data_IF_166315091634
#
_entry.id   IF_166315091634
#
_cell.length_a   1.000
_cell.length_b   1.000
_cell.length_c   1.000
_cell.angle_alpha   90.00
_cell.angle_beta   90.00
_cell.angle_gamma   90.00
#
_symmetry.space_group_name_H-M   'P 1'
#
loop_
_entity.id
_entity.type
_entity.pdbx_description
1 polymer ?
#
# COMPACT_ATOMS: atom_id res chain seq x y z
N UNK A 1 31.94 -17.43 8.13
CA UNK A 1 31.02 -17.92 6.58
C UNK A 1 29.76 -19.06 6.89
N UNK A 2 29.00 -18.05 6.89
CA UNK A 2 27.56 -18.57 6.97
C UNK A 2 26.49 -17.71 6.71
N UNK A 3 26.07 -17.77 4.71
CA UNK A 3 25.27 -16.83 4.44
C UNK A 3 23.96 -16.91 5.07
N UNK A 4 23.51 -16.42 5.78
CA UNK A 4 22.06 -15.52 5.90
C UNK A 4 21.31 -15.14 4.61
N UNK A 5 20.62 -16.32 4.23
CA UNK A 5 19.80 -15.91 2.84
C UNK A 5 18.24 -15.94 3.65
N UNK A 6 17.75 -14.15 3.49
CA UNK A 6 16.47 -13.99 3.59
C UNK A 6 15.60 -14.44 2.91
N UNK A 7 15.46 -15.31 3.29
CA UNK A 7 13.68 -16.43 2.45
C UNK A 7 12.74 -15.33 1.86
N UNK A 8 12.93 -14.42 1.60
CA UNK A 8 11.48 -13.90 0.65
C UNK A 8 10.60 -14.80 0.62
N UNK A 9 9.63 -15.69 1.17
CA UNK A 9 8.71 -16.32 0.76
C UNK A 9 7.93 -16.17 -0.19
N UNK A 10 8.37 -15.86 -1.73
CA UNK A 10 7.33 -16.12 -2.91
C UNK A 10 6.14 -16.98 -2.51
N UNK A 11 4.94 -16.62 -1.95
CA UNK A 11 4.03 -16.95 -2.37
C UNK A 11 3.44 -17.37 -3.34
N UNK A 12 4.48 -17.78 -4.48
CA UNK A 12 3.87 -18.13 -5.82
C UNK A 12 3.53 -19.69 -5.70
N UNK A 13 2.19 -20.28 -5.13
CA UNK A 13 1.91 -21.40 -5.10
C UNK A 13 0.51 -21.56 -5.97
N UNK A 14 0.20 -21.70 -7.01
CA UNK A 14 -1.10 -21.83 -7.49
C UNK A 14 -1.16 -23.81 -7.10
N UNK A 15 -1.88 -23.90 -5.85
CA UNK A 15 -2.03 -24.82 -4.91
C UNK A 15 -3.33 -24.80 -4.00
N UNK A 16 -4.30 -25.47 -4.13
CA UNK A 16 -5.42 -25.53 -3.04
C UNK A 16 -5.64 -24.17 -1.76
N UNK A 17 -6.15 -23.08 -2.61
CA UNK A 17 -7.33 -22.34 -1.77
C UNK A 17 -8.41 -23.01 -1.78
N UNK A 18 -8.06 -23.92 -0.09
CA UNK A 18 -8.66 -25.14 0.25
C UNK A 18 -10.25 -24.54 0.50
N UNK A 19 -11.30 -24.45 -0.72
CA UNK A 19 -12.87 -24.19 -0.29
C UNK A 19 -12.90 -24.70 1.42
N UNK A 20 -13.25 -23.92 2.35
CA UNK A 20 -13.64 -24.10 3.28
C UNK A 20 -14.90 -24.74 3.44
N UNK A 21 -15.49 -25.86 3.26
CA UNK A 21 -16.63 -26.05 2.81
C UNK A 21 -17.17 -26.29 4.19
N UNK A 22 -18.74 -25.14 3.90
CA UNK A 22 -19.57 -25.14 5.16
C UNK A 22 -19.37 -26.95 5.70
N UNK A 23 -18.61 -26.90 6.70
CA UNK A 23 -19.27 -28.70 7.16
C UNK A 23 -18.34 -29.31 7.81
N UNK A 24 -16.67 -28.51 7.63
CA UNK A 24 -15.92 -29.53 8.18
C UNK A 24 -15.46 -29.12 9.64
N UNK A 25 -15.55 -29.89 11.03
CA UNK A 25 -15.27 -28.98 12.17
C UNK A 25 -14.03 -28.01 12.28
N UNK A 26 -14.35 -26.70 12.65
CA UNK A 26 -13.41 -25.96 12.83
C UNK A 26 -12.03 -26.51 13.20
N UNK A 27 -10.64 -26.30 12.74
CA UNK A 27 -9.73 -26.67 13.31
C UNK A 27 -9.04 -25.86 14.76
N UNK A 28 -9.16 -26.26 15.48
CA UNK A 28 -8.75 -25.77 17.01
C UNK A 28 -7.24 -24.95 17.33
N UNK A 29 -6.53 -25.80 16.16
CA UNK A 29 -4.93 -24.99 16.38
C UNK A 29 -4.88 -23.86 15.59
N UNK A 30 -6.16 -23.36 14.33
CA UNK A 30 -6.29 -22.21 13.62
C UNK A 30 -6.84 -21.14 14.05
N UNK A 31 -6.05 -19.48 13.77
CA UNK A 31 -6.95 -18.28 14.38
C UNK A 31 -6.69 -17.26 13.19
N UNK A 32 -8.15 -17.70 12.18
CA UNK A 32 -8.01 -17.22 10.80
C UNK A 32 -8.71 -16.10 11.00
N UNK A 33 -8.56 -15.15 10.33
CA UNK A 33 -9.36 -13.79 10.59
C UNK A 33 -9.10 -13.14 8.73
N UNK A 34 -10.05 -12.57 8.24
CA UNK A 34 -10.22 -12.03 6.84
C UNK A 34 -9.13 -10.75 6.87
N UNK A 35 -8.24 -10.31 6.30
CA UNK A 35 -7.82 -9.63 5.96
C UNK A 35 -7.73 -8.34 4.78
N UNK A 36 -9.18 -9.28 3.96
CA UNK A 36 -9.21 -8.79 2.76
C UNK A 36 -9.88 -9.67 1.61
N UNK A 37 -10.47 -9.02 0.82
CA UNK A 37 -10.96 -9.66 -0.34
C UNK A 37 -10.72 -9.74 -1.70
N UNK A 38 -10.53 -10.65 -2.53
CA UNK A 38 -10.22 -10.66 -3.75
C UNK A 38 -10.99 -11.59 -4.69
N UNK A 39 -12.45 -10.60 -5.11
CA UNK A 39 -13.26 -11.16 -6.40
C UNK A 39 -13.97 -12.04 -4.80
N UNK A 40 -14.81 -12.91 -4.99
CA UNK A 40 -16.01 -13.48 -4.29
C UNK A 40 -14.95 -14.57 -2.84
N UNK A 41 -13.54 -14.11 -3.07
CA UNK A 41 -12.74 -15.18 -1.86
C UNK A 41 -12.39 -13.87 -1.43
N UNK A 42 -12.56 -14.41 0.28
CA UNK A 42 -11.28 -13.78 1.29
C UNK A 42 -10.08 -14.12 1.47
N UNK A 43 -9.73 -13.42 1.63
CA UNK A 43 -7.95 -13.10 2.12
C UNK A 43 -7.68 -13.59 3.18
N UNK A 44 -7.48 -14.62 3.82
CA UNK A 44 -7.28 -14.95 5.04
C UNK A 44 -5.95 -14.90 5.72
N UNK A 45 -5.59 -14.49 6.89
CA UNK A 45 -4.26 -14.45 7.53
C UNK A 45 -4.22 -15.23 8.82
N UNK A 46 -3.69 -16.80 9.19
CA UNK A 46 -3.29 -16.99 10.75
C UNK A 46 -2.78 -16.41 11.33
N UNK A 47 -3.26 -15.93 12.22
CA UNK A 47 -3.27 -15.24 13.08
C UNK A 47 -1.68 -15.85 14.40
N UNK A 48 -2.38 -17.14 14.35
CA UNK A 48 -1.35 -17.86 15.83
C UNK A 48 -0.04 -18.55 14.51
N UNK A 49 -0.11 -18.38 13.37
CA UNK A 49 1.22 -18.90 13.04
C UNK A 49 2.52 -17.17 12.69
N UNK A 50 1.31 -16.13 12.13
CA UNK A 50 1.75 -14.87 12.29
C UNK A 50 2.07 -13.98 13.41
N UNK A 51 1.83 -14.84 14.70
CA UNK A 51 2.04 -14.30 16.27
C UNK A 51 2.05 -12.82 16.28
N UNK A 52 2.46 -12.12 15.61
CA UNK A 52 2.21 -11.25 15.30
C UNK A 52 1.97 -10.12 14.14
N UNK A 53 0.63 -9.76 14.20
CA UNK A 53 -0.24 -9.45 12.94
C UNK A 53 -0.42 -7.22 13.16
N UNK A 54 0.12 -6.46 12.20
CA UNK A 54 0.27 -4.89 11.99
C UNK A 54 -0.93 -4.59 11.03
N UNK A 55 -1.57 -3.60 11.09
CA UNK A 55 -2.50 -3.29 10.61
C UNK A 55 -1.88 -2.30 9.83
N UNK A 56 -1.30 -2.03 8.97
CA UNK A 56 -0.59 -1.19 8.44
C UNK A 56 -1.45 0.36 7.91
N UNK A 57 -1.73 0.90 9.07
CA UNK A 57 -2.83 2.90 8.89
C UNK A 57 -2.79 2.72 10.96
N UNK A 58 -3.39 3.71 11.20
CA UNK A 58 -3.90 4.56 12.11
C UNK A 58 -5.17 5.20 12.20
N UNK A 59 -5.85 5.31 13.42
CA UNK A 59 -6.28 5.83 13.54
C UNK A 59 -8.09 5.59 13.58
N UNK A 60 -9.61 5.98 12.83
CA UNK A 60 -10.83 5.75 12.97
C UNK A 60 -10.58 4.25 12.38
N UNK A 61 -10.48 4.67 11.13
CA UNK A 61 -10.51 3.07 10.02
C UNK A 61 -9.99 1.86 10.22
N UNK A 62 -8.53 2.31 10.84
CA UNK A 62 -7.77 0.96 11.48
C UNK A 62 -8.31 0.53 12.60
N UNK A 63 -8.81 1.46 13.42
CA UNK A 63 -9.43 1.01 14.94
C UNK A 63 -11.10 -0.11 14.49
N UNK A 64 -11.46 0.38 13.43
CA UNK A 64 -13.20 -0.29 13.42
C UNK A 64 -12.65 -1.41 12.52
N UNK A 65 -11.34 -1.55 11.44
CA UNK A 65 -11.06 -2.86 10.71
C UNK A 65 -10.70 -4.00 11.94
N UNK A 66 -9.64 -3.58 12.68
CA UNK A 66 -9.66 -4.02 14.38
C UNK A 66 -10.48 -4.79 15.06
N UNK A 67 -11.44 -3.74 15.28
CA UNK A 67 -12.80 -4.37 16.01
C UNK A 67 -13.34 -5.38 15.48
N UNK A 68 -14.08 -5.39 14.02
CA UNK A 68 -14.01 -6.42 13.01
C UNK A 68 -13.85 -7.13 13.03
N UNK A 69 -12.35 -7.54 13.02
CA UNK A 69 -11.23 -8.77 12.76
C UNK A 69 -11.46 -9.48 14.49
N UNK A 70 -11.67 -8.74 15.53
CA UNK A 70 -11.78 -9.22 16.90
C UNK A 70 -13.17 -9.73 16.91
N UNK A 71 -14.16 -9.10 16.18
CA UNK A 71 -15.37 -9.76 16.08
C UNK A 71 -15.53 -10.97 15.50
N UNK A 72 -15.02 -10.87 14.30
CA UNK A 72 -15.11 -12.06 13.18
C UNK A 72 -14.39 -13.45 14.12
N UNK A 73 -13.07 -12.97 14.93
CA UNK A 73 -12.57 -14.24 15.65
C UNK A 73 -13.34 -14.73 17.09
N UNK A 74 -14.02 -13.80 18.29
CA UNK A 74 -15.24 -13.93 18.82
C UNK A 74 -16.33 -14.89 18.63
N UNK A 75 -16.76 -14.70 16.87
CA UNK A 75 -18.14 -15.28 16.53
C UNK A 75 -17.30 -16.67 15.54
N UNK A 76 -16.06 -16.80 15.68
CA UNK A 76 -15.67 -18.38 15.25
C UNK A 76 -15.98 -18.26 13.66
N UNK A 77 -15.92 -16.87 13.33
CA UNK A 77 -16.33 -16.93 11.78
C UNK A 77 -15.46 -17.75 10.41
N UNK A 78 -14.41 -17.66 11.16
CA UNK A 78 -13.54 -18.59 9.66
C UNK A 78 -12.38 -19.56 10.64
N UNK A 79 -12.33 -19.75 12.04
CA UNK A 79 -12.14 -20.45 12.98
C UNK A 79 -12.53 -20.70 13.76
N UNK A 80 -12.19 -21.56 14.92
CA UNK A 80 -13.10 -21.72 15.88
C UNK A 80 -12.92 -20.82 16.56
N UNK A 81 -14.29 -20.38 17.69
CA UNK A 81 -14.07 -18.97 18.46
C UNK A 81 -13.39 -19.46 19.25
N UNK A 82 -12.20 -18.18 19.59
CA UNK A 82 -11.14 -18.07 20.47
C UNK A 82 -11.56 -16.85 21.67
N UNK A 83 -11.07 -16.37 22.59
CA UNK A 83 -10.70 -15.96 23.34
C UNK A 83 -9.90 -14.42 22.92
N UNK A 84 -10.88 -12.82 22.92
CA UNK A 84 -10.28 -11.65 22.65
C UNK A 84 -9.83 -11.06 23.50
N UNK A 85 -8.97 -10.23 23.89
CA UNK A 85 -8.38 -8.89 24.59
C UNK A 85 -8.39 -7.92 23.70
N UNK A 86 -9.16 -6.88 24.43
CA UNK A 86 -9.25 -5.53 23.01
C UNK A 86 -8.90 -4.46 23.82
N UNK A 87 -8.15 -4.12 23.95
CA UNK A 87 -7.06 -3.31 24.67
C UNK A 87 -6.91 -2.01 23.67
N UNK A 88 -7.89 -1.09 24.62
CA UNK A 88 -8.07 1.02 24.43
C UNK A 88 -9.00 0.17 23.12
N UNK A 89 -10.05 -0.77 22.98
CA UNK A 89 -11.21 -0.98 21.66
C UNK A 89 -12.75 -1.25 22.82
N UNK A 90 -13.24 0.25 23.24
CA UNK A 90 -14.57 -0.02 23.85
C UNK A 90 -15.70 -0.39 23.06
N UNK A 91 -15.54 -0.28 21.55
CA UNK A 91 -16.57 -1.32 20.64
C UNK A 91 -16.56 -2.40 20.62
N UNK A 92 -15.59 -3.22 21.64
CA UNK A 92 -15.34 -4.99 21.76
C UNK A 92 -16.48 -5.48 22.95
N UNK A 93 -17.25 -3.72 24.13
CA UNK A 93 -17.62 -4.42 25.32
C UNK A 93 -16.77 -5.70 25.77
N UNK A 94 -17.63 -6.62 26.75
CA UNK A 94 -17.36 -7.16 27.94
C UNK A 94 -15.74 -7.41 27.41
N UNK A 95 -15.30 -7.57 25.95
CA UNK A 95 -14.08 -8.44 25.31
C UNK A 95 -13.51 -7.29 25.87
N UNK A 96 -13.13 -5.90 26.13
CA UNK A 96 -12.54 -4.80 25.98
C UNK A 96 -12.06 -4.96 27.50
N UNK A 97 -10.59 -4.71 27.89
CA UNK A 97 -9.48 -4.30 28.90
C UNK A 97 -8.12 -3.90 28.86
N UNK A 98 -8.04 -3.75 30.00
CA UNK A 98 -6.62 -2.81 29.98
C UNK A 98 -5.66 -3.85 29.72
N UNK A 99 -4.52 -3.24 29.07
CA UNK A 99 -3.16 -4.03 28.68
C UNK A 99 -2.94 -5.11 29.87
N UNK A 100 -3.09 -4.55 31.02
CA UNK A 100 -2.15 -5.58 32.28
C UNK A 100 -3.06 -6.93 32.14
N UNK A 101 -4.53 -6.64 32.00
CA UNK A 101 -5.38 -7.47 31.65
C UNK A 101 -4.77 -8.66 30.94
N UNK A 102 -4.78 -7.78 29.81
CA UNK A 102 -4.77 -9.00 28.33
C UNK A 102 -3.04 -9.19 28.69
N UNK A 103 -1.94 -9.07 28.91
CA UNK A 103 -1.01 -9.68 29.35
C UNK A 103 -0.92 -11.11 30.12
N UNK A 104 -1.86 -10.86 31.48
CA UNK A 104 -2.04 -11.68 32.13
C UNK A 104 -2.49 -13.11 31.61
N UNK A 105 -3.41 -12.60 30.61
CA UNK A 105 -4.56 -13.88 30.06
C UNK A 105 -3.14 -14.52 28.72
N UNK A 106 -2.13 -13.49 27.87
CA UNK A 106 -1.75 -14.25 27.00
C UNK A 106 -0.70 -15.09 27.62
N UNK A 107 -0.01 -14.62 28.64
CA UNK A 107 0.99 -14.94 29.50
C UNK A 107 0.27 -16.45 30.65
N UNK A 108 -0.86 -16.63 30.87
CA UNK A 108 -1.54 -17.51 31.43
C UNK A 108 -1.98 -18.92 30.43
N UNK A 109 -2.39 -18.37 29.64
CA UNK A 109 -3.32 -19.27 28.42
C UNK A 109 -2.35 -20.84 27.94
N UNK A 110 -3.39 -21.63 27.81
CA UNK A 110 -2.23 -22.46 26.74
C UNK A 110 -2.98 -23.13 25.33
N UNK A 111 -4.36 -21.99 25.72
CA UNK A 111 -5.36 -22.24 24.50
C UNK A 111 -5.49 -20.93 23.89
N UNK A 112 -5.29 -20.98 22.64
CA UNK A 112 -5.40 -19.81 21.55
C UNK A 112 -6.26 -19.11 22.22
N UNK A 113 -5.53 -17.53 22.22
CA UNK A 113 -6.93 -16.62 22.37
C UNK A 113 -6.17 -15.52 21.66
N UNK A 114 -6.40 -14.21 21.33
CA UNK A 114 -6.29 -13.03 20.36
C UNK A 114 -6.10 -11.69 21.50
N UNK A 115 -5.16 -10.96 20.91
CA UNK A 115 -4.84 -9.42 21.89
C UNK A 115 -4.80 -8.74 21.03
N UNK A 116 -6.01 -7.73 20.97
CA UNK A 116 -6.37 -6.88 19.95
C UNK A 116 -5.80 -5.35 20.53
N UNK A 117 -4.49 -5.03 20.16
CA UNK A 117 -4.16 -3.47 20.95
C UNK A 117 -4.40 -2.51 19.93
N UNK A 118 -5.18 -0.97 20.10
CA UNK A 118 -5.21 0.20 19.72
C UNK A 118 -3.87 0.91 20.30
N UNK A 119 -3.76 1.12 19.32
CA UNK A 119 -2.69 2.43 20.07
C UNK A 119 -2.76 3.53 20.54
N UNK A 120 -2.55 4.11 21.73
CA UNK A 120 -2.79 5.49 22.49
C UNK A 120 -2.04 6.65 21.87
N UNK A 121 -2.42 7.89 21.73
CA UNK A 121 -2.13 8.96 21.42
C UNK A 121 -0.50 9.32 21.90
N UNK A 122 -0.72 9.25 23.32
CA UNK A 122 0.61 9.31 23.80
C UNK A 122 1.83 8.16 24.41
N UNK A 123 1.07 7.30 23.13
CA UNK A 123 2.10 5.88 23.87
C UNK A 123 2.28 5.24 24.59
N UNK A 124 1.75 5.16 25.83
CA UNK A 124 1.78 4.68 27.41
C UNK A 124 1.97 3.59 27.38
N UNK A 125 1.13 2.88 26.15
CA UNK A 125 1.20 1.36 26.43
C UNK A 125 2.41 0.46 25.65
N UNK A 126 3.02 1.80 24.71
CA UNK A 126 3.98 1.42 23.49
C UNK A 126 4.96 -0.05 24.02
N UNK A 127 5.95 0.08 24.99
CA UNK A 127 7.11 -0.56 25.70
C UNK A 127 6.24 -2.21 26.23
N UNK A 128 4.91 -1.88 26.61
CA UNK A 128 4.38 -2.86 27.12
C UNK A 128 3.97 -3.42 26.22
N UNK A 129 3.30 -3.58 25.43
CA UNK A 129 3.00 -4.11 23.91
C UNK A 129 4.12 -4.75 23.53
N UNK A 130 5.27 -4.19 22.96
CA UNK A 130 6.42 -4.70 22.65
C UNK A 130 7.35 -5.67 23.19
N UNK A 131 6.81 -5.65 24.63
CA UNK A 131 7.17 -7.04 25.52
C UNK A 131 6.18 -8.10 25.38
N UNK A 132 5.10 -7.47 25.42
CA UNK A 132 4.27 -8.69 25.45
C UNK A 132 4.10 -9.40 24.29
N UNK A 133 4.70 -8.68 23.01
CA UNK A 133 4.68 -9.03 21.44
C UNK A 133 6.02 -10.32 21.49
N UNK A 134 7.11 -10.16 22.40
CA UNK A 134 8.47 -10.86 22.26
C UNK A 134 8.01 -11.64 22.85
N UNK A 135 7.08 -11.87 24.04
CA UNK A 135 6.94 -13.02 24.64
C UNK A 135 5.73 -14.40 24.11
N UNK A 136 4.99 -13.62 23.61
CA UNK A 136 4.12 -14.33 22.69
C UNK A 136 4.66 -14.85 21.38
N UNK A 137 5.79 -14.42 21.26
CA UNK A 137 6.63 -15.16 20.06
C UNK A 137 7.40 -16.40 20.51
N UNK A 138 7.84 -16.32 21.88
CA UNK A 138 8.24 -17.25 22.68
C UNK A 138 7.62 -18.50 23.03
N UNK A 139 6.07 -17.86 23.52
CA UNK A 139 5.69 -19.22 23.91
C UNK A 139 4.20 -20.24 23.50
N UNK A 140 4.56 -19.32 21.91
CA UNK A 140 3.42 -19.81 21.15
C UNK A 140 1.92 -20.34 21.15
N UNK A 141 1.06 -19.53 22.42
CA UNK A 141 -0.68 -19.60 22.28
C UNK A 141 -1.59 -18.66 22.40
N UNK A 142 -0.79 -17.35 22.37
CA UNK A 142 -0.97 -15.96 21.53
C UNK A 142 -1.11 -15.66 20.39
N UNK A 143 -1.69 -14.30 19.68
CA UNK A 143 -1.78 -13.76 19.32
C UNK A 143 -1.69 -12.38 19.32
N UNK A 144 -1.14 -11.36 18.56
CA UNK A 144 -1.39 -9.94 18.47
C UNK A 144 -1.78 -9.61 17.48
N UNK A 145 -2.82 -8.54 17.31
CA UNK A 145 -3.49 -7.88 15.90
C UNK A 145 -3.34 -6.55 16.72
N UNK A 146 -2.67 -5.56 15.54
CA UNK A 146 -2.66 -4.30 16.40
C UNK A 146 -2.20 -3.26 15.07
N UNK A 147 -2.56 -1.68 15.30
CA UNK A 147 -2.37 -0.69 14.50
C UNK A 147 -0.92 -0.33 14.97
N UNK A 148 -0.06 -0.46 15.79
CA UNK A 148 1.25 -0.07 16.19
C UNK A 148 2.50 -1.00 15.20
N UNK A 149 2.79 -0.13 13.98
CA UNK A 149 4.37 -0.39 13.28
C UNK A 149 5.53 -0.63 13.77
N UNK A 150 5.88 -0.29 15.20
CA UNK A 150 6.68 -0.45 15.75
C UNK A 150 7.02 -1.44 16.41
N UNK A 151 6.22 -2.87 16.40
CA UNK A 151 6.57 -3.81 17.34
C UNK A 151 7.57 -4.89 16.84
N UNK A 152 7.89 -4.63 15.36
CA UNK A 152 7.80 -5.72 15.16
C UNK A 152 7.47 -6.94 14.33
N UNK A 153 6.49 -6.69 13.45
CA UNK A 153 5.46 -7.60 12.92
C UNK A 153 5.84 -8.40 11.95
N UNK A 154 5.36 -9.70 12.05
CA UNK A 154 5.88 -10.80 11.23
C UNK A 154 4.98 -10.85 10.16
N UNK A 155 3.46 -10.38 10.01
CA UNK A 155 2.80 -9.85 8.80
C UNK A 155 2.37 -8.30 9.12
N UNK A 156 2.68 -7.42 7.95
CA UNK A 156 1.84 -6.47 7.76
C UNK A 156 0.75 -6.33 6.54
N UNK A 157 -0.42 -6.08 7.72
CA UNK A 157 -1.46 -6.23 6.52
C UNK A 157 -1.75 -4.88 6.01
N UNK A 158 -2.15 -4.26 4.58
CA UNK A 158 -2.67 -3.26 4.70
C UNK A 158 -4.22 -3.18 5.18
N UNK A 159 -4.14 -1.41 5.72
CA UNK A 159 -5.76 -1.49 5.64
C UNK A 159 -5.92 -0.90 4.47
N UNK A 160 -7.28 -1.94 3.93
CA UNK A 160 -7.78 -1.80 2.88
C UNK A 160 -8.43 -0.96 2.91
N UNK A 161 -8.50 0.23 1.56
CA UNK A 161 -9.41 1.85 2.00
C UNK A 161 -10.66 0.87 1.91
N UNK A 162 -11.65 1.10 2.56
CA UNK A 162 -13.28 0.85 3.02
C UNK A 162 -13.76 0.74 1.14
N UNK A 163 -14.42 -0.78 1.32
CA UNK A 163 -15.62 -0.40 -0.20
C UNK A 163 -15.91 0.57 -0.02
N UNK A 164 -15.94 1.18 -1.46
CA UNK A 164 -16.81 2.73 -1.62
C UNK A 164 -18.08 2.83 -0.80
N UNK A 165 -18.16 3.14 0.49
CA UNK A 165 -19.52 3.24 0.94
C UNK A 165 -20.26 4.16 -0.34
N UNK A 166 -21.60 3.33 -0.61
CA UNK A 166 -22.67 3.75 -1.74
C UNK A 166 -22.43 3.06 -2.98
N UNK A 167 -21.17 1.53 -2.90
CA UNK A 167 -21.90 1.21 -4.08
C UNK A 167 -22.47 -0.19 -3.69
N UNK A 168 -23.63 -0.81 -4.08
CA UNK A 168 -24.13 -2.21 -3.88
C UNK A 168 -23.25 -2.98 -4.77
N UNK A 169 -23.44 -3.69 -3.77
CA UNK A 169 -21.78 -5.34 -4.50
C UNK A 169 -22.51 -5.93 -5.33
N UNK A 170 -22.77 -5.06 -6.73
CA UNK A 170 -22.40 -5.87 -8.26
C UNK A 170 -21.95 -5.27 -9.20
N UNK A 171 -20.76 -5.85 -9.51
CA UNK A 171 -20.12 -6.45 -10.81
C UNK A 171 -18.95 -5.42 -10.90
N UNK A 172 -19.17 -3.69 -10.50
CA UNK A 172 -18.30 -3.00 -11.48
C UNK A 172 -16.76 -3.27 -11.30
N UNK A 173 -16.49 -3.37 -12.76
CA UNK A 173 -14.91 -3.15 -12.97
C UNK A 173 -14.19 -2.07 -12.50
N UNK A 174 -12.90 -2.48 -11.72
CA UNK A 174 -11.89 -2.11 -10.85
C UNK A 174 -11.06 -1.87 -11.88
N UNK A 175 -10.25 -0.34 -12.11
CA UNK A 175 -9.07 -0.08 -13.04
C UNK A 175 -8.32 0.42 -12.27
N UNK A 176 -7.01 0.08 -11.48
CA UNK A 176 -6.24 0.19 -10.30
C UNK A 176 -5.00 0.64 -10.71
N UNK A 177 -4.61 2.14 -11.43
CA UNK A 177 -4.10 2.72 -11.32
C UNK A 177 -2.02 3.35 -10.96
N UNK A 178 -2.97 3.68 -9.40
CA UNK A 178 -1.79 4.26 -8.69
C UNK A 178 -1.06 3.26 -8.03
N UNK A 179 -0.50 2.75 -9.04
CA UNK A 179 0.51 1.34 -8.92
C UNK A 179 0.79 0.75 -9.97
N UNK A 180 1.43 -0.68 -9.75
CA UNK A 180 1.23 -1.50 -10.51
C UNK A 180 -0.60 -1.61 -11.43
N UNK A 181 -0.50 -1.66 -12.68
CA UNK A 181 -2.03 -1.36 -13.18
C UNK A 181 -2.70 -3.14 -12.70
N UNK A 182 -3.90 -3.34 -12.43
CA UNK A 182 -4.69 -3.88 -12.41
C UNK A 182 -5.97 -4.10 -12.64
N UNK A 183 -6.50 -5.09 -13.45
CA UNK A 183 -8.05 -4.51 -13.59
C UNK A 183 -8.69 -6.30 -13.28
N UNK A 184 -9.69 -5.48 -12.45
CA UNK A 184 -10.76 -6.21 -11.50
C UNK A 184 -11.78 -6.51 -11.56
N UNK A 185 -12.58 -7.37 -11.57
CA UNK A 185 -14.46 -7.58 -11.95
C UNK A 185 -14.37 -7.81 -13.34
N UNK A 186 -13.70 -8.19 -13.84
CA UNK A 186 -13.81 -8.25 -15.63
C UNK A 186 -14.39 -10.16 -15.72
N UNK A 187 -14.82 -9.66 -17.15
CA UNK A 187 -15.17 -11.44 -17.24
C UNK A 187 -14.11 -11.76 -17.92
N UNK A 188 -12.84 -11.43 -17.77
CA UNK A 188 -11.50 -12.54 -18.05
C UNK A 188 -10.19 -11.36 -17.84
N UNK A 189 -9.32 -12.23 -17.05
CA UNK A 189 -7.89 -11.85 -16.89
C UNK A 189 -7.01 -11.68 -18.33
N UNK A 190 -5.90 -9.99 -17.92
CA UNK A 190 -5.75 -9.70 -18.52
C UNK A 190 -3.92 -9.77 -19.12
N UNK A 191 -4.14 -11.08 -18.32
CA UNK A 191 -2.24 -11.49 -18.17
C UNK A 191 -1.75 -11.71 -19.52
N UNK A 192 -0.50 -11.03 -19.72
CA UNK A 192 -0.29 -11.19 -21.12
C UNK A 192 -1.02 -10.50 -22.39
N UNK A 193 -1.51 -9.31 -21.64
CA UNK A 193 -2.42 -8.60 -22.98
C UNK A 193 -2.21 -7.32 -22.81
N UNK A 194 -0.79 -6.63 -23.10
CA UNK A 194 -0.62 -5.51 -22.92
C UNK A 194 -1.01 -4.51 -23.52
N UNK A 195 -1.47 -4.02 -24.92
CA UNK A 195 -1.57 -3.41 -25.59
C UNK A 195 -3.25 -3.26 -25.18
N UNK A 196 -3.94 -4.42 -25.25
CA UNK A 196 -5.88 -4.21 -24.29
C UNK A 196 -5.74 -3.43 -22.82
N UNK A 197 -4.55 -3.88 -21.69
CA UNK A 197 -4.55 -3.41 -20.91
C UNK A 197 -4.26 -1.68 -21.00
N UNK A 198 -3.57 -1.28 -22.02
CA UNK A 198 -3.33 -0.14 -22.51
C UNK A 198 -4.78 0.84 -23.22
N UNK A 199 -5.26 -0.15 -23.84
CA UNK A 199 -6.48 1.03 -24.45
C UNK A 199 -7.50 0.65 -23.27
N UNK A 200 -7.95 -0.40 -22.26
CA UNK A 200 -8.56 -0.27 -21.49
C UNK A 200 -8.25 1.06 -20.36
N UNK A 201 -7.26 1.15 -20.21
CA UNK A 201 -6.47 2.34 -18.90
C UNK A 201 -7.15 3.69 -19.92
N UNK A 202 -6.35 3.97 -21.15
CA UNK A 202 -6.47 5.22 -21.97
C UNK A 202 -8.08 5.50 -21.39
N UNK A 203 -9.20 4.49 -22.10
CA UNK A 203 -10.48 4.83 -21.54
C UNK A 203 -10.80 5.14 -20.54
N UNK A 204 -10.20 4.28 -19.02
CA UNK A 204 -11.09 5.06 -17.58
C UNK A 204 -10.42 6.45 -17.37
N UNK A 205 -8.88 6.81 -18.02
CA UNK A 205 -8.94 7.76 -17.91
C UNK A 205 -9.54 9.01 -18.53
N UNK A 206 -10.24 8.38 -19.66
CA UNK A 206 -11.08 9.73 -20.99
C UNK A 206 -12.65 9.42 -20.13
N UNK A 207 -13.43 9.73 -19.02
CA UNK A 207 -14.42 9.35 -18.53
C UNK A 207 -15.61 10.10 -19.85
N UNK A 208 -14.75 11.35 -20.31
CA UNK A 208 -16.04 11.97 -21.28
C UNK A 208 -16.02 11.55 -22.55
N UNK A 209 -15.59 9.82 -22.71
CA UNK A 209 -15.43 9.63 -23.79
C UNK A 209 -14.16 9.73 -24.85
N UNK A 210 -13.86 8.96 -25.57
CA UNK A 210 -12.64 9.02 -26.82
C UNK A 210 -12.94 8.52 -28.09
N UNK A 211 -12.56 9.08 -29.22
CA UNK A 211 -12.94 8.72 -30.65
C UNK A 211 -12.27 8.00 -30.95
N UNK A 212 -12.13 7.10 -31.69
CA UNK A 212 -11.25 5.91 -32.49
C UNK A 212 -10.34 6.51 -33.27
N UNK A 213 -10.08 7.91 -33.34
CA UNK A 213 -8.59 8.64 -34.28
C UNK A 213 -7.96 9.17 -33.00
N UNK A 214 -8.44 9.21 -32.14
CA UNK A 214 -7.83 9.35 -31.04
C UNK A 214 -6.81 8.58 -30.11
N UNK A 215 -7.84 7.55 -29.74
CA UNK A 215 -6.87 6.61 -29.01
C UNK A 215 -6.55 5.84 -29.92
N UNK A 216 -6.57 5.59 -31.53
CA UNK A 216 -5.29 4.89 -31.88
C UNK A 216 -4.33 5.74 -32.42
N UNK A 217 -4.13 7.14 -32.28
CA UNK A 217 -3.25 7.91 -32.35
C UNK A 217 -2.20 7.53 -31.00
N UNK A 218 -3.18 7.81 -29.92
CA UNK A 218 -2.32 7.52 -28.27
C UNK A 218 -1.59 6.35 -28.19
N UNK A 219 -2.22 5.32 -28.60
CA UNK A 219 -1.81 3.54 -28.72
C UNK A 219 -0.41 3.44 -29.52
N UNK A 220 -0.82 3.97 -31.17
CA UNK A 220 0.51 3.81 -32.09
C UNK A 220 0.57 5.30 -32.66
N UNK A 221 1.42 6.37 -32.06
CA UNK A 221 2.03 7.20 -32.88
C UNK A 221 2.77 7.28 -34.38
N UNK A 222 3.14 6.07 -34.20
CA UNK A 222 3.60 5.73 -35.56
C UNK A 222 3.67 5.24 -36.81
N UNK A 223 2.03 4.93 -36.54
CA UNK A 223 1.99 4.54 -37.87
C UNK A 223 -0.24 4.83 -37.81
N UNK A 224 -0.44 4.60 -38.85
CA UNK A 224 -2.32 4.60 -39.11
C UNK A 224 -1.69 3.72 -38.95
N UNK A 225 -3.53 3.36 -37.59
CA UNK A 225 -4.04 1.78 -37.71
C UNK A 225 -5.39 1.46 -38.18
N UNK A 226 -5.35 0.34 -39.35
CA UNK A 226 -6.87 -0.09 -39.89
C UNK A 226 -7.80 -0.06 -39.02
N UNK A 227 -8.87 0.19 -39.57
CA UNK A 227 -10.11 0.51 -38.73
C UNK A 227 -10.64 -1.20 -38.52
N UNK A 228 -10.56 -2.21 -39.53
CA UNK A 228 -10.41 -3.49 -39.30
C UNK A 228 -9.60 -3.71 -37.53
N UNK A 229 -8.30 -3.42 -37.58
CA UNK A 229 -7.69 -3.29 -36.31
C UNK A 229 -8.38 -2.80 -35.18
N UNK A 230 -8.33 -1.62 -35.11
CA UNK A 230 -9.02 -0.71 -34.31
C UNK A 230 -10.37 -1.68 -33.88
N UNK A 231 -11.24 -2.10 -34.79
CA UNK A 231 -12.98 -2.74 -34.47
C UNK A 231 -12.41 -4.00 -33.73
N UNK A 232 -11.40 -4.56 -34.21
CA UNK A 232 -10.52 -5.71 -33.43
C UNK A 232 -10.79 -5.81 -31.86
N UNK A 233 -9.74 -4.37 -31.66
CA UNK A 233 -8.69 -4.20 -30.25
C UNK A 233 -10.82 -3.61 -29.38
N UNK A 234 -11.28 -3.22 -29.55
CA UNK A 234 -12.44 -2.76 -28.97
C UNK A 234 -13.33 -4.10 -28.46
N UNK A 235 -13.51 -5.09 -29.84
CA UNK A 235 -14.20 -5.95 -29.20
C UNK A 235 -13.61 -6.73 -28.65
N UNK A 236 -12.37 -7.17 -28.41
CA UNK A 236 -11.49 -7.78 -27.37
C UNK A 236 -11.82 -6.98 -25.93
N UNK A 237 -11.72 -5.79 -25.56
CA UNK A 237 -11.82 -4.80 -24.76
C UNK A 237 -13.26 -5.17 -24.05
N UNK A 238 -14.30 -5.33 -25.20
CA UNK A 238 -15.95 -5.27 -24.87
C UNK A 238 -15.98 -6.43 -24.29
N UNK A 239 -15.39 -8.21 -24.68
CA UNK A 239 -15.47 -8.91 -24.11
C UNK A 239 -14.99 -8.90 -23.03
N UNK A 240 -13.42 -8.50 -22.71
CA UNK A 240 -13.45 -8.52 -21.65
C UNK A 240 -13.71 -7.80 -19.89
N UNK A 241 -14.55 -6.82 -20.48
CA UNK A 241 -15.35 -5.54 -19.37
C UNK A 241 -16.48 -6.68 -19.52
N UNK A 242 -17.11 -6.95 -19.92
CA UNK A 242 -18.56 -7.47 -19.65
C UNK A 242 -19.18 -7.06 -19.56
N UNK A 243 -20.26 -6.91 -19.26
CA UNK A 243 -22.14 -6.61 -19.21
C UNK A 243 -21.86 -5.53 -17.77
N UNK A 244 -22.69 -4.33 -17.92
CA UNK A 244 -23.37 -3.75 -16.93
C UNK A 244 -24.75 -4.40 -16.39
N UNK A 245 -24.75 -3.41 -15.23
CA UNK A 245 -25.70 -3.84 -14.17
C UNK A 245 -27.69 -3.71 -15.40
N UNK A 246 -27.39 -2.71 -16.15
CA UNK A 246 -28.05 -2.21 -16.96
C UNK A 246 -28.37 -3.51 -18.36
N UNK A 247 -27.76 -4.47 -18.45
CA UNK A 247 -27.70 -5.29 -19.49
C UNK A 247 -26.86 -5.22 -20.88
N UNK A 248 -26.22 -3.84 -20.78
CA UNK A 248 -25.50 -3.35 -21.98
C UNK A 248 -24.08 -3.44 -21.96
N UNK A 249 -23.57 -3.87 -22.82
CA UNK A 249 -21.60 -3.55 -22.90
C UNK A 249 -21.51 -2.82 -21.82
N UNK A 250 -20.30 -2.93 -21.10
CA UNK A 250 -19.97 -1.60 -20.14
C UNK A 250 -18.49 -0.95 -21.63
N UNK A 251 -18.24 -1.27 -22.08
CA UNK A 251 -17.27 -0.27 -23.43
C UNK A 251 -18.50 0.27 -24.32
N UNK A 252 -19.29 1.23 -23.96
CA UNK A 252 -20.47 1.54 -25.43
C UNK A 252 -19.71 2.46 -26.66
N UNK A 253 -20.52 2.68 -27.25
CA UNK A 253 -19.99 4.19 -28.21
C UNK A 253 -21.67 4.45 -28.57
N UNK A 254 -21.17 6.02 -27.95
CA UNK A 254 -22.31 7.19 -28.19
C UNK A 254 -21.41 8.15 -29.08
N UNK A 255 -22.28 8.28 -30.82
CA UNK A 255 -21.82 8.73 -31.48
C UNK A 255 -20.73 8.59 -32.05
N UNK A 256 -19.49 8.98 -32.52
CA UNK A 256 -17.80 8.54 -32.81
C UNK A 256 -17.00 8.12 -31.11
N UNK A 257 -17.63 8.22 -29.92
CA UNK A 257 -16.79 8.26 -29.00
C UNK A 257 -17.01 6.92 -28.13
N UNK A 258 -16.18 6.51 -27.75
CA UNK A 258 -16.25 5.14 -26.56
C UNK A 258 -15.77 5.57 -25.57
N UNK A 259 -16.54 4.83 -24.79
CA UNK A 259 -16.90 5.63 -23.24
C UNK A 259 -17.12 4.07 -22.25
N UNK A 260 -16.64 4.21 -21.03
CA UNK A 260 -16.61 2.79 -20.39
C UNK A 260 -17.64 3.65 -18.85
N UNK A 261 -18.79 2.50 -18.93
CA UNK A 261 -20.06 2.50 -18.07
C UNK A 261 -19.76 1.21 -17.03
N UNK A 262 -19.77 2.05 -15.49
CA UNK A 262 -19.39 1.19 -14.99
C UNK A 262 -18.10 0.43 -14.63
N UNK A 263 -17.30 1.30 -14.55
CA UNK A 263 -15.94 1.43 -14.87
C UNK A 263 -15.42 2.25 -13.97
N UNK A 264 -14.53 1.91 -12.88
CA UNK A 264 -13.83 2.60 -11.91
C UNK A 264 -12.91 2.77 -11.55
N UNK A 265 -11.90 4.05 -11.76
CA UNK A 265 -10.41 3.80 -11.20
C UNK A 265 -10.12 3.94 -9.92
N UNK A 266 -9.13 3.80 -9.24
CA UNK A 266 -8.83 4.05 -7.50
C UNK A 266 -8.17 5.25 -8.32
N UNK A 267 -7.80 6.02 -9.17
CA UNK A 267 -7.60 7.52 -9.44
C UNK A 267 -8.87 8.39 -9.02
N UNK A 268 -9.61 7.78 -9.41
CA UNK A 268 -10.98 9.03 -9.25
C UNK A 268 -11.56 8.90 -7.79
N UNK A 269 -10.95 7.59 -7.27
CA UNK A 269 -11.57 7.69 -5.88
C UNK A 269 -10.69 8.12 -4.84
N UNK A 270 -9.53 8.32 -5.63
CA UNK A 270 -8.31 9.09 -4.58
C UNK A 270 -9.01 10.81 -5.09
N UNK A 271 -8.89 11.30 -5.91
CA UNK A 271 -9.37 12.70 -6.10
C UNK A 271 -10.34 12.96 -5.45
N UNK A 272 -11.64 12.30 -5.11
CA UNK A 272 -12.75 12.49 -4.60
C UNK A 272 -12.15 13.20 -3.44
N UNK A 273 -12.11 11.68 -2.67
CA UNK A 273 -11.32 11.53 -1.17
C UNK A 273 -10.37 12.58 -0.74
N UNK A 274 -9.04 13.07 -1.58
CA UNK A 274 -8.19 14.18 -1.59
C UNK A 274 -9.33 14.98 -1.20
N UNK A 275 -10.06 15.32 -2.30
CA UNK A 275 -10.67 16.88 -2.25
C UNK A 275 -11.52 17.06 -1.29
N UNK A 276 -11.96 16.25 -0.50
CA UNK A 276 -12.92 16.50 0.87
C UNK A 276 -12.01 17.30 1.72
N UNK A 277 -10.70 17.17 2.14
CA UNK A 277 -9.81 18.52 2.56
C UNK A 277 -10.16 18.35 4.31
N UNK A 278 -9.83 16.75 4.54
CA UNK A 278 -9.86 15.82 5.78
C UNK A 278 -8.86 15.41 5.95
N UNK A 279 -7.92 14.92 7.20
CA UNK A 279 -6.89 14.64 7.78
C UNK A 279 -7.30 12.72 7.11
N UNK A 280 -8.52 12.35 7.76
CA UNK A 280 -8.92 10.92 7.30
C UNK A 280 -9.44 10.88 5.95
N UNK A 281 -9.65 11.72 5.25
CA UNK A 281 -10.46 11.34 3.82
C UNK A 281 -8.61 11.42 3.39
N UNK A 282 -8.41 12.16 3.59
CA UNK A 282 -6.66 12.18 2.91
C UNK A 282 -5.74 10.95 2.89
N UNK A 283 -5.98 10.41 4.02
CA UNK A 283 -5.55 8.97 4.80
C UNK A 283 -6.05 7.96 3.97
N UNK A 284 -7.42 7.78 3.78
CA UNK A 284 -7.84 6.77 2.91
C UNK A 284 -7.52 7.36 1.33
N UNK A 285 -7.76 8.37 0.85
CA UNK A 285 -6.93 8.36 0.02
C UNK A 285 -5.19 7.92 -0.19
N UNK A 286 -4.78 7.90 0.39
CA UNK A 286 -2.97 7.73 -0.06
C UNK A 286 -3.08 6.42 0.47
N UNK A 287 -4.16 5.79 0.83
CA UNK A 287 -4.01 3.96 1.00
C UNK A 287 -3.93 3.77 -0.30
N UNK A 288 -4.83 4.05 -0.87
CA UNK A 288 -4.93 3.62 -2.63
C UNK A 288 -3.63 3.39 -3.55
N UNK A 289 -2.60 4.35 -2.82
CA UNK A 289 -1.36 4.06 -3.43
C UNK A 289 -0.50 3.50 -3.34
N UNK A 290 -0.60 2.15 -4.18
CA UNK A 290 0.68 0.98 -4.36
C UNK A 290 2.20 1.21 -4.74
N UNK A 291 2.08 2.21 -5.69
CA UNK A 291 3.53 2.16 -6.20
C UNK A 291 3.55 3.67 -7.43
N UNK A 292 3.90 3.11 -8.01
CA UNK A 292 4.57 4.43 -9.12
C UNK A 292 2.97 4.44 -10.42
N UNK A 293 2.47 5.49 -10.23
CA UNK A 293 1.15 5.72 -10.65
C UNK A 293 1.41 4.76 -12.27
N UNK A 294 0.92 4.69 -12.88
CA UNK A 294 0.62 3.92 -14.17
C UNK A 294 1.86 2.91 -14.32
N UNK A 295 2.38 2.20 -13.42
CA UNK A 295 3.46 1.42 -13.35
C UNK A 295 3.18 0.43 -14.57
N UNK A 296 3.92 -0.32 -15.12
CA UNK A 296 3.81 -0.75 -16.67
C UNK A 296 3.79 0.07 -17.51
N UNK A 297 3.16 0.92 -17.77
CA UNK A 297 2.62 1.92 -18.94
C UNK A 297 3.58 3.38 -18.83
N UNK A 298 4.41 3.57 -18.19
CA UNK A 298 5.18 4.82 -17.84
C UNK A 298 6.32 5.29 -19.41
N UNK A 299 6.27 3.87 -19.78
CA UNK A 299 7.28 4.64 -21.54
C UNK A 299 6.25 4.43 -22.45
N UNK A 300 4.89 4.61 -22.30
CA UNK A 300 4.09 5.03 -23.65
C UNK A 300 3.86 6.49 -23.66
N UNK A 301 4.64 7.20 -24.77
CA UNK A 301 4.04 8.70 -25.32
C UNK A 301 2.74 9.33 -24.55
N UNK A 302 1.84 8.83 -24.71
CA UNK A 302 0.47 9.55 -24.40
C UNK A 302 0.71 9.49 -23.02
N UNK A 303 1.20 8.44 -21.92
CA UNK A 303 1.25 8.68 -19.99
C UNK A 303 2.32 10.18 -20.44
N UNK A 304 3.25 10.14 -20.73
CA UNK A 304 4.21 11.25 -20.68
C UNK A 304 4.08 12.57 -21.16
N UNK A 305 3.11 13.13 -22.17
CA UNK A 305 2.76 14.11 -23.00
C UNK A 305 1.17 14.12 -22.91
N UNK A 306 0.95 13.82 -22.23
CA UNK A 306 -0.78 14.13 -22.16
C UNK A 306 -1.08 14.69 -20.87
N UNK A 307 0.29 15.22 -20.28
CA UNK A 307 -0.37 15.65 -18.89
C UNK A 307 -0.95 14.73 -17.31
N UNK A 308 -1.40 13.60 -17.58
CA UNK A 308 -2.10 12.88 -16.75
C UNK A 308 -1.13 12.12 -15.75
N UNK A 309 -0.33 11.36 -15.90
CA UNK A 309 0.85 11.46 -15.20
C UNK A 309 1.51 11.95 -14.22
N UNK A 310 1.54 13.65 -14.56
CA UNK A 310 1.73 14.62 -13.75
C UNK A 310 0.53 14.91 -12.91
N UNK A 311 -0.47 15.32 -13.70
CA UNK A 311 -1.40 15.33 -12.59
C UNK A 311 -1.58 14.56 -11.46
N UNK A 312 -1.69 12.87 -11.73
CA UNK A 312 -1.82 11.98 -10.70
C UNK A 312 -0.28 12.28 -9.36
N UNK A 313 0.77 12.05 -9.60
CA UNK A 313 1.87 12.66 -8.84
C UNK A 313 1.74 13.57 -8.34
N UNK A 314 1.41 14.77 -8.93
CA UNK A 314 1.18 15.85 -8.34
C UNK A 314 -0.03 16.21 -7.05
N UNK A 315 -1.29 15.88 -7.58
CA UNK A 315 -2.36 15.51 -6.43
C UNK A 315 -1.72 14.01 -5.12
N UNK A 316 -0.91 13.55 -5.81
CA UNK A 316 -0.54 12.30 -4.56
C UNK A 316 0.39 13.05 -3.49
N UNK A 317 1.31 13.86 -4.36
CA UNK A 317 2.32 14.75 -3.31
C UNK A 317 1.75 15.62 -2.26
N UNK A 318 0.85 16.58 -2.74
CA UNK A 318 0.21 17.58 -2.60
C UNK A 318 -0.84 17.13 -1.15
N UNK A 319 -1.44 15.94 -1.67
CA UNK A 319 -2.18 14.84 -0.21
C UNK A 319 -1.14 14.69 0.38
N UNK A 320 -0.23 13.93 0.50
CA UNK A 320 0.85 13.40 1.18
C UNK A 320 1.20 14.84 2.28
N UNK A 321 1.82 16.16 1.83
CA UNK A 321 2.01 17.01 1.75
C UNK A 321 1.14 17.71 3.39
N UNK A 322 0.00 17.70 2.72
CA UNK A 322 -1.29 18.09 3.31
C UNK A 322 -1.64 17.35 4.66
N UNK A 323 -1.66 15.91 4.85
CA UNK A 323 -1.82 15.19 6.05
C UNK A 323 -0.23 14.84 6.58
N UNK A 324 0.46 14.87 6.32
CA UNK A 324 1.93 14.54 6.58
C UNK A 324 2.17 16.06 8.25
N UNK A 325 1.65 17.59 7.23
CA UNK A 325 2.12 18.47 7.85
C UNK A 325 0.61 18.70 8.86
N UNK A 326 -0.47 17.99 8.51
CA UNK A 326 -1.85 17.76 9.72
C UNK A 326 -1.17 16.88 10.95
N UNK A 327 -0.52 15.95 10.99
CA UNK A 327 -0.04 14.69 11.94
C UNK A 327 1.18 15.46 12.55
N UNK A 328 1.95 16.20 11.87
CA UNK A 328 3.17 16.55 12.56
C UNK A 328 2.77 17.83 13.59
N UNK A 329 1.96 18.44 13.45
CA UNK A 329 1.15 19.75 14.10
C UNK A 329 0.40 18.87 15.39
N UNK A 330 -0.39 17.80 15.34
CA UNK A 330 -1.04 17.10 16.46
C UNK A 330 0.04 16.27 16.96
N UNK A 331 1.47 15.96 16.90
CA UNK A 331 2.59 15.33 17.74
C UNK A 331 2.55 13.75 16.86
N UNK A 332 1.67 13.38 15.62
CA UNK A 332 1.72 12.03 15.04
C UNK A 332 2.88 11.96 14.27
N UNK A 333 4.28 11.83 14.72
CA UNK A 333 4.93 11.47 13.96
C UNK A 333 5.26 10.40 13.12
N UNK A 334 4.18 9.20 13.85
CA UNK A 334 4.29 7.90 12.86
C UNK A 334 3.49 7.91 11.52
N UNK A 335 2.56 8.59 12.15
CA UNK A 335 1.28 9.34 10.99
C UNK A 335 1.86 9.95 9.79
N UNK A 336 2.73 10.55 10.04
CA UNK A 336 3.56 11.64 8.92
C UNK A 336 4.36 10.89 8.37
N UNK A 337 5.54 9.47 9.39
CA UNK A 337 6.12 8.97 8.20
C UNK A 337 5.14 7.88 7.82
N UNK A 338 3.96 7.29 8.19
CA UNK A 338 3.32 6.54 7.07
C UNK A 338 2.77 7.48 5.70
N UNK A 339 2.70 8.41 5.86
CA UNK A 339 1.99 9.19 4.94
C UNK A 339 3.11 9.88 3.20
N UNK A 340 4.13 9.97 4.44
CA UNK A 340 5.53 10.21 3.52
C UNK A 340 6.03 9.16 2.36
N UNK A 341 6.21 7.78 3.29
CA UNK A 341 6.38 6.78 2.66
C UNK A 341 5.32 6.39 1.85
N UNK A 342 4.00 6.87 2.07
CA UNK A 342 2.76 5.96 0.75
C UNK A 342 3.48 7.03 -0.38
N UNK A 343 3.39 8.96 -0.13
CA UNK A 343 3.86 9.81 -1.25
C UNK A 343 5.07 9.23 -2.36
N UNK A 344 6.32 8.41 -1.42
CA UNK A 344 7.49 8.67 -1.96
C UNK A 344 7.54 6.64 -3.00
N UNK A 345 6.23 6.33 -2.87
CA UNK A 345 6.41 4.82 -3.16
C UNK A 345 5.60 5.51 -4.55
N UNK A 346 4.80 6.48 -4.64
CA UNK A 346 4.68 6.97 -5.65
C UNK A 346 5.75 8.14 -6.80
N UNK A 347 6.18 8.88 -6.06
CA UNK A 347 6.75 10.12 -6.31
C UNK A 347 8.48 9.66 -5.82
N UNK A 348 9.27 8.80 -5.90
CA UNK A 348 10.53 8.69 -5.06
C UNK A 348 11.68 9.84 -5.57
N UNK A 349 11.32 10.47 -6.18
CA UNK A 349 12.82 11.42 -6.42
C UNK A 349 12.13 12.91 -5.90
N UNK A 350 11.00 13.27 -5.30
CA UNK A 350 10.20 14.41 -5.03
C UNK A 350 11.26 14.40 -3.36
N UNK A 351 11.91 15.36 -3.70
CA UNK A 351 12.29 16.19 -2.50
C UNK A 351 11.51 16.96 -1.68
N UNK A 352 10.69 17.07 -1.76
CA UNK A 352 9.49 17.43 -0.37
C UNK A 352 8.89 16.40 0.07
N UNK A 353 8.85 15.51 -0.49
CA UNK A 353 8.42 14.29 0.89
C UNK A 353 9.26 13.63 1.16
N UNK A 354 10.66 13.83 0.66
CA UNK A 354 11.92 13.09 1.35
C UNK A 354 11.99 14.13 2.65
N UNK A 355 11.70 15.50 2.63
CA UNK A 355 11.98 16.61 3.64
C UNK A 355 10.46 16.20 4.75
N UNK A 356 9.41 15.76 4.52
CA UNK A 356 8.58 15.36 5.17
C UNK A 356 8.73 14.22 6.06
N UNK A 357 9.43 13.10 5.39
CA UNK A 357 10.08 11.81 6.07
C UNK A 357 11.10 12.25 6.83
N UNK A 358 12.02 13.45 6.66
CA UNK A 358 12.83 13.63 7.65
C UNK A 358 12.24 14.50 9.12
N UNK A 359 11.52 15.41 8.52
CA UNK A 359 10.35 16.06 9.56
C UNK A 359 10.03 15.13 10.86
N UNK A 360 9.53 13.61 9.72
CA UNK A 360 8.72 12.45 10.92
C UNK A 360 9.45 12.06 11.75
N UNK A 361 10.80 11.97 10.99
CA UNK A 361 11.71 10.99 11.74
C UNK A 361 12.41 11.61 12.98
N UNK A 362 12.78 13.22 12.51
CA UNK A 362 13.19 13.83 13.90
C UNK A 362 11.99 13.95 14.82
N UNK A 363 10.63 14.25 14.77
CA UNK A 363 9.67 14.44 15.63
C UNK A 363 9.47 12.89 16.70
N UNK A 364 9.96 11.75 16.25
CA UNK A 364 10.26 10.55 16.45
C UNK A 364 11.53 10.50 17.13
N UNK A 365 12.17 11.26 17.58
CA UNK A 365 13.47 11.17 17.71
C UNK A 365 14.24 10.38 17.53
N UNK A 366 14.25 10.30 15.96
CA UNK A 366 14.87 9.23 15.32
C UNK A 366 15.85 9.71 14.24
N UNK A 367 16.75 10.07 15.13
CA UNK A 367 18.21 10.57 14.28
C UNK A 367 18.40 9.86 13.09
N UNK A 368 18.77 8.43 13.27
CA UNK A 368 19.72 7.16 12.11
C UNK A 368 18.82 7.76 11.21
N UNK A 369 17.29 7.48 11.24
CA UNK A 369 16.20 7.54 10.70
C UNK A 369 16.26 8.85 9.71
N UNK A 370 16.34 10.07 10.33
CA UNK A 370 16.77 11.52 8.92
C UNK A 370 17.82 11.27 8.42
N UNK A 371 19.29 10.60 9.00
CA UNK A 371 20.10 10.07 7.70
C UNK A 371 20.19 9.09 6.77
N UNK A 372 18.81 8.20 7.11
CA UNK A 372 18.92 7.23 6.24
C UNK A 372 17.93 7.49 5.21
N UNK A 373 16.89 8.54 5.52
CA UNK A 373 16.36 9.21 4.66
C UNK A 373 16.76 10.34 3.65
N UNK A 374 18.08 10.39 4.29
CA UNK A 374 19.03 11.46 3.15
C UNK A 374 19.83 10.82 2.60
N UNK A 375 20.28 9.56 2.81
CA UNK A 375 20.79 8.57 1.83
C UNK A 375 19.84 8.40 1.26
N UNK A 376 19.14 8.04 1.24
CA UNK A 376 18.08 7.31 -0.15
C UNK A 376 17.88 8.14 -1.03
N UNK A 377 17.60 9.66 -0.39
CA UNK A 377 17.48 10.46 -1.79
C UNK A 377 18.59 10.29 -2.27
N UNK A 378 19.64 10.88 -2.23
CA UNK A 378 20.74 10.54 -2.92
C UNK A 378 21.44 9.53 -3.69
N UNK A 379 21.08 8.44 -2.90
CA UNK A 379 21.40 7.04 -4.04
C UNK A 379 19.97 7.01 -4.84
N UNK A 380 19.11 7.62 -5.10
CA UNK A 380 17.79 7.30 -6.11
C UNK A 380 17.96 8.38 -6.98
N UNK A 381 18.93 9.03 -6.84
CA UNK A 381 19.12 10.92 -7.65
C UNK A 381 20.40 10.53 -8.16
N UNK A 382 20.93 9.49 -8.00
CA UNK A 382 22.45 9.02 -8.39
C UNK A 382 23.73 10.20 -8.30
N UNK A 383 23.45 11.05 -7.09
CA UNK A 383 23.96 12.05 -6.82
C UNK A 383 25.80 11.76 -5.96
N UNK A 384 26.67 11.69 -6.99
CA UNK A 384 28.09 11.66 -7.00
C UNK A 384 28.27 13.07 -7.06
N UNK A 385 29.48 13.46 -5.78
CA UNK A 385 29.83 14.02 -5.25
C UNK A 385 29.44 15.51 -4.70
N UNK A 386 29.32 16.71 -4.49
CA UNK A 386 28.71 17.71 -4.36
C UNK A 386 27.12 17.75 -4.31
N UNK A 387 26.54 17.32 -3.07
CA UNK A 387 25.38 17.06 -2.83
C UNK A 387 24.87 18.83 -2.51
N UNK A 388 25.27 19.39 -1.92
CA UNK A 388 24.50 20.92 -2.13
C UNK A 388 24.69 21.46 -3.40
N UNK A 389 25.37 21.36 -4.49
CA UNK A 389 24.81 22.17 -5.56
C UNK A 389 23.64 21.25 -6.27
N UNK A 390 23.33 20.00 -6.13
CA UNK A 390 22.39 19.08 -6.95
C UNK A 390 21.50 19.05 -6.60
N UNK A 391 21.18 19.36 -4.68
CA UNK A 391 20.07 19.01 -4.15
C UNK A 391 19.69 20.44 -4.28
N UNK A 392 17.98 20.47 -3.74
CA UNK A 392 17.49 21.75 -3.21
C UNK A 392 17.62 22.79 -2.21
N UNK A 393 17.87 23.76 -1.83
CA UNK A 393 18.34 23.98 -0.88
C UNK A 393 17.98 23.76 0.30
N UNK A 394 16.58 23.67 0.23
CA UNK A 394 15.97 23.85 2.07
C UNK A 394 15.73 22.18 1.94
N UNK A 395 16.53 21.32 1.38
CA UNK A 395 16.59 20.15 1.56
C UNK A 395 17.64 19.76 2.65
N UNK A 396 19.13 20.78 1.66
CA UNK A 396 20.30 20.75 2.68
C UNK A 396 20.00 21.19 4.10
N UNK A 397 19.74 22.15 3.73
CA UNK A 397 19.29 23.27 5.14
C UNK A 397 18.09 22.48 6.15
N UNK A 398 17.63 21.63 5.93
CA UNK A 398 16.83 20.95 6.35
C UNK A 398 17.74 20.18 7.49
N UNK A 399 18.02 19.10 6.46
CA UNK A 399 19.13 17.78 7.03
C UNK A 399 20.50 18.63 8.11
N UNK A 400 21.08 19.43 7.75
CA UNK A 400 21.86 19.82 8.32
C UNK A 400 21.26 20.30 9.88
N UNK A 401 19.91 21.38 9.93
CA UNK A 401 19.49 21.53 10.94
C UNK A 401 18.94 20.51 12.34
N UNK A 402 18.62 19.46 11.53
CA UNK A 402 18.46 17.91 11.89
C UNK A 402 19.65 17.17 12.39
N UNK A 403 20.61 18.06 12.43
CA UNK A 403 21.94 17.71 12.81
C UNK A 403 22.46 16.52 12.37
N UNK A 404 22.41 16.87 11.16
CA UNK A 404 22.82 15.83 10.07
C UNK A 404 24.84 15.70 9.89
N UNK A 405 25.54 15.14 9.96
CA UNK A 405 26.80 15.31 9.30
C UNK A 405 27.09 16.84 8.61
N UNK A 406 28.12 17.62 8.92
CA UNK A 406 27.68 19.04 7.78
C UNK A 406 28.42 17.98 6.73
N UNK A 407 27.67 18.53 5.04
CA UNK A 407 28.08 18.46 4.13
C UNK A 407 29.47 19.00 3.74
N UNK A 408 30.21 18.58 4.62
CA UNK A 408 31.63 19.36 4.10
C UNK A 408 32.25 18.40 2.74
N UNK A 409 32.68 18.69 2.04
CA UNK A 409 32.96 18.38 0.59
C UNK A 409 34.02 17.28 0.98
N UNK A 410 33.28 16.30 -0.04
CA UNK A 410 33.80 14.88 -0.41
C UNK A 410 34.52 14.24 0.50
N UNK A 411 33.62 12.98 1.08
CA UNK A 411 34.62 11.27 1.10
C UNK A 411 34.74 11.64 -0.46
N UNK A 412 36.18 11.47 -1.04
CA UNK A 412 36.65 10.67 -2.11
C UNK A 412 36.22 9.04 -1.68
N UNK A 413 35.53 8.50 -2.48
CA UNK A 413 35.71 6.88 -2.61
C UNK A 413 36.86 6.49 -3.00
N UNK A 414 38.19 5.99 -2.23
CA UNK A 414 39.62 5.36 -2.96
C UNK A 414 38.92 4.84 -3.94
N UNK A 415 39.41 4.71 -5.15
CA UNK A 415 39.62 4.26 -6.25
C UNK A 415 40.07 2.41 -5.57
N UNK A 416 39.42 1.92 -6.17
CA UNK A 416 39.61 0.71 -5.78
C UNK A 416 41.44 0.04 -6.35
N UNK A 417 42.28 -0.23 -5.57
CA UNK A 417 43.74 -0.36 -5.84
C UNK A 417 43.65 -1.31 -7.19
N UNK A 418 43.82 -1.33 -8.24
CA UNK A 418 44.20 -2.12 -9.44
C UNK A 418 45.34 -2.83 -8.91
N UNK A 419 45.48 -3.73 -8.22
CA UNK A 419 46.67 -4.51 -8.08
C UNK A 419 47.26 -5.10 -9.40
N UNK A 420 48.30 -4.40 -9.89
CA UNK A 420 48.72 -4.71 -10.91
C UNK A 420 50.01 -5.89 -10.38
N UNK A 421 49.93 -7.11 -10.51
CA UNK A 421 50.75 -8.20 -9.93
C UNK A 421 51.38 -8.72 -11.44
N UNK A 422 52.61 -7.36 -11.52
CA UNK A 422 53.73 -8.02 -12.85
C UNK A 422 54.44 -9.10 -12.70
N UNK A 423 54.09 -10.13 -13.15
CA UNK A 423 55.10 -11.47 -13.29
C UNK A 423 56.03 -11.15 -13.78
N UNK A 424 57.70 -10.79 -13.20
CA UNK A 424 59.06 -10.58 -14.46
C UNK A 424 59.22 -12.23 -14.43
N UNK A 425 59.17 -12.90 -15.26
CA UNK A 425 60.13 -14.05 -16.07
C UNK A 425 61.30 -13.61 -16.00
N UNK A 426 62.53 -14.21 -15.69
CA UNK A 426 63.97 -14.30 -15.92
C UNK A 426 63.64 -15.48 -17.19
#
# INVERSE_FOLDING_TARGET
>A
MASSRSRASRASGGGDAQQARQGDPPDRRRLLVAVGQQGPRHCLVDLLEARVTVLAGSGPLARRRLAQMAAEALEGRWSAPCPVYGVNLPELGPASCSLAEAERAALASRDPLLVVAVRQPDGGDDARLELLARETRRRGAAAILTDHLGIGAEVVVPLEAPPLAGVTEGSAVEVALLGPIEIRGGAASLTNRPKLTELVVYLALHPEGVSTANWTAALWPDRLVPEQTANNRLSEARGLLGFANDGRRRLRREGDRHLLCEVRTDWQCFARLAGRGEPDAWRAALALVRGRPLEGLLERPWCLYDGTLTEIETAIVDCTMRLGQALLRRGDADGAQWAAIRGLKACPFDERLHRLAMRAADAAGNRTGVEAVFRDLAIKLELDGDLRRRLHPQTVALYERLGGAALSSTPRLAPASSGHNGTRSG
#
